data_IF_405039965036
#
_entry.id   IF_405039965036
#
_cell.length_a   1.000
_cell.length_b   1.000
_cell.length_c   1.000
_cell.angle_alpha   90.00
_cell.angle_beta   90.00
_cell.angle_gamma   90.00
#
_symmetry.space_group_name_H-M   'P 1'
#
loop_
_entity.id
_entity.type
_entity.pdbx_description
1 polymer ?
#
# COMPACT_ATOMS: atom_id res chain seq x y z
N UNK A 1 -7.93 5.98 27.74
CA UNK A 1 -8.40 5.86 26.13
C UNK A 1 -6.84 4.21 25.95
N UNK A 2 -8.10 3.12 25.45
CA UNK A 2 -7.17 2.62 24.37
C UNK A 2 -6.61 2.65 23.72
N UNK A 3 -4.83 2.23 23.82
CA UNK A 3 -3.97 2.66 22.37
C UNK A 3 -4.38 1.59 21.57
N UNK A 4 -4.54 2.01 19.79
CA UNK A 4 -5.16 1.34 19.21
C UNK A 4 -3.68 0.65 18.24
N UNK A 5 -3.39 -0.78 18.70
CA UNK A 5 -2.07 -1.22 18.21
C UNK A 5 -1.65 -0.70 16.76
N UNK A 6 -0.84 -1.08 16.72
CA UNK A 6 0.07 -0.30 14.84
C UNK A 6 1.08 -1.56 15.05
N UNK A 7 0.66 -2.06 13.50
CA UNK A 7 1.57 -3.56 12.93
C UNK A 7 2.23 -3.10 11.93
N UNK A 8 3.63 -3.88 12.10
CA UNK A 8 4.39 -3.95 10.37
C UNK A 8 4.13 -5.37 9.62
N UNK A 9 4.17 -5.65 8.60
CA UNK A 9 4.11 -6.73 7.48
C UNK A 9 5.21 -7.57 8.23
N UNK A 10 4.30 -8.28 8.55
CA UNK A 10 5.39 -10.28 9.19
C UNK A 10 5.89 -11.06 7.64
N UNK A 11 7.10 -11.19 7.79
CA UNK A 11 7.68 -12.41 7.72
C UNK A 11 7.48 -13.01 5.99
N UNK A 12 8.05 -11.90 5.23
CA UNK A 12 8.19 -12.88 3.92
C UNK A 12 9.96 -13.42 3.74
N UNK A 13 9.99 -14.24 3.80
CA UNK A 13 11.95 -15.05 3.00
C UNK A 13 11.24 -15.03 1.83
N UNK A 14 11.48 -14.01 0.84
CA UNK A 14 11.78 -14.62 -0.21
C UNK A 14 12.33 -13.71 -1.21
N UNK A 15 13.04 -14.02 -1.80
CA UNK A 15 14.13 -13.35 -2.49
C UNK A 15 13.85 -12.36 -4.20
N UNK A 16 12.27 -12.15 -3.98
CA UNK A 16 11.09 -11.62 -5.38
C UNK A 16 11.02 -10.09 -4.35
N UNK A 17 11.73 -9.13 -5.09
CA UNK A 17 11.63 -7.71 -4.90
C UNK A 17 10.41 -7.44 -4.74
N UNK A 18 9.18 -8.39 -5.59
CA UNK A 18 7.70 -8.09 -5.33
C UNK A 18 7.00 -8.69 -4.03
N UNK A 19 7.43 -9.50 -3.31
CA UNK A 19 7.21 -9.72 -2.15
C UNK A 19 7.47 -8.82 -0.90
N UNK A 20 8.41 -7.93 -1.54
CA UNK A 20 8.76 -6.89 -0.34
C UNK A 20 7.88 -5.72 0.14
N UNK A 21 6.72 -5.75 -1.08
CA UNK A 21 5.48 -4.57 -1.05
C UNK A 21 4.02 -5.45 -1.34
N UNK A 22 4.58 -6.23 -1.52
CA UNK A 22 3.25 -7.54 -1.35
C UNK A 22 2.58 -8.50 -0.39
N UNK A 23 2.02 -8.64 0.15
CA UNK A 23 1.95 -9.75 1.42
C UNK A 23 0.45 -10.16 0.87
N UNK A 24 0.09 -11.74 1.13
CA UNK A 24 -1.09 -11.73 1.05
C UNK A 24 -1.47 -13.54 1.73
N UNK A 25 -2.23 -13.77 2.59
CA UNK A 25 -2.56 -14.91 3.53
C UNK A 25 -4.13 -15.01 3.04
N UNK A 26 -4.11 -16.51 3.43
CA UNK A 26 -5.46 -16.98 4.16
C UNK A 26 -6.70 -16.50 5.09
N UNK A 27 -7.59 -16.07 5.12
CA UNK A 27 -8.66 -15.69 5.93
C UNK A 27 -8.04 -16.56 7.15
N UNK A 28 -8.70 -17.85 7.10
CA UNK A 28 -8.22 -19.08 7.08
C UNK A 28 -7.20 -19.44 8.36
N UNK A 29 -6.38 -19.21 7.73
CA UNK A 29 -4.83 -18.91 8.45
C UNK A 29 -4.49 -18.22 9.59
N UNK A 30 -4.81 -16.93 9.10
CA UNK A 30 -4.46 -15.80 10.02
C UNK A 30 -5.54 -15.79 11.36
N UNK A 31 -6.82 -16.10 10.79
CA UNK A 31 -8.26 -16.04 11.89
C UNK A 31 -8.29 -16.97 13.18
N UNK A 32 -8.06 -18.38 12.02
CA UNK A 32 -8.12 -19.47 12.81
C UNK A 32 -7.52 -19.99 14.38
N UNK A 33 -6.39 -19.32 14.00
CA UNK A 33 -5.44 -18.92 15.07
C UNK A 33 -5.88 -18.12 16.65
N UNK A 34 -6.85 -16.96 16.13
CA UNK A 34 -6.98 -15.94 17.22
C UNK A 34 -9.13 -16.37 17.22
N UNK A 35 -8.96 -17.34 17.51
CA UNK A 35 -10.93 -17.16 17.55
C UNK A 35 -11.48 -16.86 16.44
N UNK A 36 -11.17 -16.55 15.11
CA UNK A 36 -11.68 -16.07 14.17
C UNK A 36 -11.59 -14.57 14.35
N UNK A 37 -11.15 -13.86 15.19
CA UNK A 37 -10.96 -12.83 15.25
C UNK A 37 -10.14 -11.40 14.90
N UNK A 38 -10.33 -10.90 14.01
CA UNK A 38 -8.24 -9.85 14.38
C UNK A 38 -9.20 -8.43 15.05
N UNK A 39 -8.54 -8.38 16.13
CA UNK A 39 -8.74 -7.18 17.06
C UNK A 39 -8.87 -5.84 16.12
N UNK A 40 -9.16 -4.81 16.48
CA UNK A 40 -9.12 -3.74 15.98
C UNK A 40 -7.58 -2.74 16.24
N UNK A 41 -7.31 -2.97 15.12
CA UNK A 41 -5.82 -2.20 14.89
C UNK A 41 -5.55 -1.32 13.52
N UNK A 42 -4.85 -0.59 13.84
CA UNK A 42 -3.93 0.56 12.25
C UNK A 42 -2.98 -0.26 11.44
N UNK A 43 -2.83 0.51 10.48
CA UNK A 43 -0.82 -0.22 9.89
C UNK A 43 -1.16 1.45 9.07
N UNK A 44 0.02 1.98 9.22
CA UNK A 44 0.45 2.95 8.83
C UNK A 44 1.11 3.59 7.30
N UNK A 45 1.27 2.49 6.43
CA UNK A 45 1.53 2.55 5.40
C UNK A 45 1.10 1.40 4.42
N UNK A 46 0.23 0.47 4.99
CA UNK A 46 -0.20 -0.85 4.14
C UNK A 46 -1.64 -0.57 3.51
N UNK A 47 -2.14 -0.63 2.75
CA UNK A 47 -3.49 -0.64 1.74
C UNK A 47 -3.88 -2.10 1.99
N UNK A 48 -5.20 -2.46 2.25
CA UNK A 48 -4.79 -3.87 2.40
C UNK A 48 -6.65 -4.07 1.54
N UNK A 49 -6.69 -5.05 1.07
CA UNK A 49 -8.07 -5.83 0.09
C UNK A 49 -8.26 -7.12 0.69
N UNK A 50 -9.48 -7.25 1.49
CA UNK A 50 -9.74 -8.56 1.90
C UNK A 50 -11.18 -9.15 0.90
N UNK A 51 -10.80 -9.96 0.43
CA UNK A 51 -12.15 -11.13 -0.20
C UNK A 51 -12.89 -12.44 0.36
N UNK A 52 -14.25 -12.39 0.95
CA UNK A 52 -14.41 -13.26 1.18
C UNK A 52 -15.18 -13.77 0.22
N UNK A 53 -14.56 -15.49 0.05
CA UNK A 53 -14.87 -16.46 -1.16
C UNK A 53 -16.07 -16.66 -0.48
N UNK A 54 -16.26 -17.74 0.50
CA UNK A 54 -17.70 -18.14 1.48
C UNK A 54 -17.30 -17.81 2.59
N UNK A 55 -18.43 -17.93 3.32
CA UNK A 55 -18.86 -17.94 4.73
C UNK A 55 -19.19 -16.57 5.14
N UNK A 56 -18.76 -15.68 6.47
CA UNK A 56 -19.44 -14.41 6.52
C UNK A 56 -18.42 -13.84 8.37
N UNK A 57 -19.28 -12.81 8.58
CA UNK A 57 -19.33 -12.18 9.38
C UNK A 57 -18.61 -10.77 9.53
N UNK A 58 -18.35 -10.06 10.52
CA UNK A 58 -18.41 -8.72 10.24
C UNK A 58 -16.64 -7.79 10.21
N UNK A 59 -16.84 -6.84 9.58
CA UNK A 59 -16.06 -6.19 9.67
C UNK A 59 -16.08 -4.81 10.32
N UNK A 60 -15.10 -4.23 10.90
CA UNK A 60 -14.76 -3.11 12.04
C UNK A 60 -14.03 -2.34 10.89
N UNK A 61 -14.63 -0.87 10.69
CA UNK A 61 -14.01 0.14 9.77
C UNK A 61 -14.35 1.64 10.17
N UNK A 62 -13.24 1.95 11.04
CA UNK A 62 -13.31 3.32 11.80
C UNK A 62 -14.10 2.58 12.89
N UNK A 63 -15.39 3.69 12.99
CA UNK A 63 -16.55 3.56 13.55
C UNK A 63 -18.08 2.71 13.24
N UNK A 64 -17.71 2.24 11.76
CA UNK A 64 -18.78 0.93 11.71
C UNK A 64 -18.91 0.07 11.31
N UNK A 65 -19.45 -0.68 11.72
CA UNK A 65 -19.32 -2.06 11.56
C UNK A 65 -20.06 -2.29 10.05
N UNK A 66 -19.83 -2.93 9.68
CA UNK A 66 -20.10 -3.91 7.86
C UNK A 66 -20.63 -5.35 7.86
N UNK A 67 -21.64 -5.67 7.53
CA UNK A 67 -21.78 -7.56 7.23
C UNK A 67 -20.80 -7.98 6.48
N UNK A 68 -20.20 -9.19 6.49
CA UNK A 68 -19.38 -9.97 5.49
C UNK A 68 -20.39 -11.06 5.18
N UNK A 69 -20.17 -11.25 3.95
CA UNK A 69 -20.73 -12.30 3.73
C UNK A 69 -20.29 -12.96 2.48
N UNK A 70 -20.09 -14.24 1.28
CA UNK A 70 -19.92 -14.60 0.51
C UNK A 70 -19.91 -13.96 -0.89
N UNK A 71 -18.85 -13.53 -1.45
CA UNK A 71 -18.37 -12.67 -2.27
C UNK A 71 -18.54 -11.10 -2.07
N UNK A 72 -17.83 -10.55 -1.00
CA UNK A 72 -17.82 -9.55 -0.08
C UNK A 72 -16.25 -9.16 -0.10
N UNK A 73 -16.13 -8.10 -1.17
CA UNK A 73 -14.52 -7.09 -1.24
C UNK A 73 -14.72 -6.28 -0.15
N UNK A 74 -13.80 -5.92 0.71
CA UNK A 74 -13.71 -4.77 1.89
C UNK A 74 -12.27 -4.24 1.12
N UNK A 75 -11.89 -2.65 1.27
CA UNK A 75 -10.75 -2.00 1.11
C UNK A 75 -10.49 -1.51 2.44
N UNK A 76 -8.82 -1.44 2.68
CA UNK A 76 -8.77 -0.75 4.03
C UNK A 76 -7.52 0.20 3.78
N UNK A 77 -7.71 1.56 3.41
CA UNK A 77 -6.45 2.28 3.74
C UNK A 77 -5.58 2.56 4.37
N UNK A 78 -4.15 3.13 4.22
CA UNK A 78 -3.74 3.53 5.81
C UNK A 78 -4.39 4.23 6.68
N UNK A 79 -3.63 3.98 7.56
CA UNK A 79 -4.27 4.74 9.18
C UNK A 79 -5.80 4.70 9.58
N UNK A 80 -6.69 3.96 8.89
CA UNK A 80 -7.96 3.68 8.99
C UNK A 80 -7.74 2.27 10.07
N UNK A 81 -8.86 2.67 11.16
CA UNK A 81 -8.66 1.74 12.27
C UNK A 81 -9.62 0.37 11.67
N UNK A 82 -9.59 -0.65 11.94
CA UNK A 82 -10.01 -1.94 11.16
C UNK A 82 -9.68 -3.06 11.93
N UNK A 83 -10.83 -4.19 11.77
CA UNK A 83 -10.88 -5.31 12.35
C UNK A 83 -12.18 -6.00 12.29
N UNK A 84 -11.94 -7.27 12.15
CA UNK A 84 -12.46 -8.62 11.74
C UNK A 84 -13.01 -9.43 12.68
N UNK A 85 -14.53 -9.80 12.18
CA UNK A 85 -15.13 -11.26 13.20
C UNK A 85 -15.48 -12.23 12.19
N UNK A 86 -15.02 -13.28 12.04
CA UNK A 86 -15.58 -14.08 10.64
C UNK A 86 -16.32 -15.15 11.55
N UNK A 87 -16.67 -16.00 10.46
CA UNK A 87 -17.67 -17.41 10.81
C UNK A 87 -16.55 -18.42 10.96
N UNK A 88 -16.67 -19.47 11.50
CA UNK A 88 -15.74 -20.91 11.40
C UNK A 88 -15.31 -21.25 9.72
N UNK A 89 -16.55 -20.91 9.26
CA UNK A 89 -16.55 -22.08 7.77
C UNK A 89 -16.17 -20.65 6.98
N UNK A 90 -15.32 -19.53 7.03
CA UNK A 90 -15.17 -18.64 6.09
C UNK A 90 -13.96 -18.77 5.35
N UNK A 91 -14.13 -18.53 4.30
CA UNK A 91 -12.84 -19.28 3.40
C UNK A 91 -12.39 -17.53 2.44
N UNK A 92 -11.35 -16.84 2.08
CA UNK A 92 -11.45 -15.94 1.66
C UNK A 92 -9.73 -15.85 2.07
N UNK A 93 -9.03 -14.56 1.65
CA UNK A 93 -7.82 -13.62 1.07
C UNK A 93 -7.81 -12.64 1.47
N UNK A 94 -6.89 -12.15 2.50
CA UNK A 94 -6.17 -10.68 2.96
C UNK A 94 -5.03 -10.66 1.33
N UNK A 95 -5.02 -9.34 1.10
CA UNK A 95 -3.87 -8.84 0.37
C UNK A 95 -3.55 -7.48 0.94
N UNK A 96 -2.50 -7.68 1.20
CA UNK A 96 -1.73 -6.44 2.00
C UNK A 96 -0.54 -5.98 1.42
N UNK A 97 -0.64 -4.63 0.68
CA UNK A 97 0.25 -4.15 -0.07
C UNK A 97 0.80 -2.33 0.46
N UNK A 98 2.13 -1.95 0.10
CA UNK A 98 2.89 -0.67 0.58
C UNK A 98 1.71 0.03 -0.32
N UNK A 99 1.28 1.39 0.12
CA UNK A 99 0.56 2.66 -0.09
C UNK A 99 1.44 2.84 -1.47
N UNK A 100 2.88 2.88 -1.75
CA UNK A 100 3.40 2.91 -3.14
C UNK A 100 3.03 2.04 -4.28
N UNK A 101 3.36 0.59 -3.38
CA UNK A 101 2.58 0.05 -4.67
C UNK A 101 1.69 -0.25 -5.24
N UNK A 102 0.29 0.35 -4.49
CA UNK A 102 -1.10 0.59 -4.89
C UNK A 102 -1.16 1.52 -5.87
N UNK A 103 -0.38 2.58 -5.32
CA UNK A 103 0.05 4.01 -6.43
C UNK A 103 0.87 3.25 -8.10
N UNK A 104 1.81 2.57 -7.75
CA UNK A 104 2.32 1.79 -8.90
C UNK A 104 1.37 0.87 -9.51
N UNK A 105 0.26 0.24 -9.28
CA UNK A 105 -0.72 -0.55 -9.68
C UNK A 105 -1.55 -0.09 -10.56
N UNK A 106 -1.66 1.42 -10.32
CA UNK A 106 -2.97 2.29 -10.59
C UNK A 106 -1.84 3.92 -11.64
N UNK A 107 -0.90 3.66 -11.34
CA UNK A 107 -0.61 4.51 -12.75
C UNK A 107 -0.94 4.33 -13.64
N UNK A 108 -1.80 3.39 -14.38
CA UNK A 108 -2.57 3.74 -15.85
C UNK A 108 -3.87 4.19 -15.34
N UNK A 109 -4.47 4.42 -14.19
CA UNK A 109 -5.51 5.05 -13.95
C UNK A 109 -5.59 5.94 -13.02
N UNK A 110 -5.03 6.96 -13.05
CA UNK A 110 -4.62 7.73 -11.53
C UNK A 110 -6.37 8.35 -10.96
N UNK A 111 -7.29 8.52 -11.45
CA UNK A 111 -8.02 9.26 -11.15
C UNK A 111 -8.41 8.39 -10.53
N UNK A 112 -8.64 6.78 -10.44
CA UNK A 112 -9.51 6.09 -9.41
C UNK A 112 -8.40 6.02 -7.88
N UNK A 113 -7.02 6.53 -7.47
CA UNK A 113 -6.34 7.03 -6.64
C UNK A 113 -7.33 7.22 -4.96
N UNK A 114 -8.42 8.23 -5.62
CA UNK A 114 -9.25 8.76 -4.31
C UNK A 114 -10.43 8.09 -3.74
N UNK A 115 -10.47 6.92 -4.49
CA UNK A 115 -11.89 5.43 -4.47
C UNK A 115 -10.62 5.27 -2.79
N UNK A 116 -9.66 5.18 -3.12
CA UNK A 116 -8.69 4.13 -1.95
C UNK A 116 -8.53 4.61 -0.81
N UNK A 117 -8.56 5.77 -0.97
CA UNK A 117 -7.94 7.12 0.41
C UNK A 117 -9.37 6.79 1.45
N UNK A 118 -10.15 5.90 1.01
CA UNK A 118 -11.64 5.86 2.05
C UNK A 118 -11.87 3.65 2.27
N UNK A 119 -12.27 3.39 3.31
CA UNK A 119 -12.43 1.92 3.29
C UNK A 119 -13.59 2.19 2.40
N UNK A 120 -13.39 1.21 1.78
CA UNK A 120 -14.92 0.25 1.15
C UNK A 120 -15.07 -0.59 0.85
N UNK A 121 -16.48 -1.13 1.18
CA UNK A 121 -16.91 -2.41 1.41
C UNK A 121 -17.98 -2.65 0.33
N UNK A 122 -17.89 -3.93 -0.05
CA UNK A 122 -19.14 -3.93 -1.60
C UNK A 122 -19.19 -5.92 -1.77
N UNK A 123 -20.57 -6.00 -1.47
CA UNK A 123 -21.19 -7.67 -2.21
C UNK A 123 -21.23 -7.57 -3.48
N UNK A 124 -20.16 -8.84 -4.39
CA UNK A 124 -20.45 -8.89 -5.67
C UNK A 124 -21.65 -9.92 -5.72
N UNK A 125 -22.78 -9.62 -6.37
CA UNK A 125 -23.69 -10.72 -6.67
C UNK A 125 -25.27 -10.03 -6.11
N UNK A 126 -25.50 -9.10 -6.99
CA UNK A 126 -26.71 -8.61 -7.07
C UNK A 126 -27.78 -9.60 -8.28
N UNK A 127 -28.82 -10.08 -8.72
CA UNK A 127 -29.50 -10.38 -9.72
C UNK A 127 -28.62 -9.93 -11.01
N UNK A 128 -28.23 -11.22 -11.62
CA UNK A 128 -27.80 -10.92 -12.65
C UNK A 128 -28.93 -9.69 -14.23
N UNK A 129 -27.94 -8.84 -14.57
CA UNK A 129 -29.04 -7.82 -15.37
C UNK A 129 -28.01 -6.46 -15.72
N UNK A 130 -26.98 -6.27 -15.46
CA UNK A 130 -26.57 -5.43 -16.69
C UNK A 130 -25.30 -5.88 -16.93
N UNK A 131 -25.34 -5.42 -18.35
CA UNK A 131 -24.13 -5.76 -19.36
C UNK A 131 -22.91 -5.15 -19.72
N UNK A 132 -22.41 -5.85 -18.64
CA UNK A 132 -21.34 -6.20 -18.52
C UNK A 132 -20.88 -6.53 -16.64
N UNK A 133 -21.14 -7.42 -16.50
CA UNK A 133 -20.87 -7.82 -14.99
C UNK A 133 -19.54 -7.87 -14.26
N UNK A 134 -19.09 -6.71 -14.14
CA UNK A 134 -17.71 -6.34 -13.13
C UNK A 134 -17.45 -7.20 -12.14
N UNK A 135 -18.97 -7.49 -11.42
CA UNK A 135 -18.48 -8.74 -10.38
C UNK A 135 -18.24 -10.36 -11.04
N UNK A 136 -18.41 -10.88 -12.17
CA UNK A 136 -17.84 -11.84 -12.69
C UNK A 136 -16.25 -11.06 -12.95
N UNK A 137 -16.08 -10.43 -13.46
CA UNK A 137 -14.41 -9.95 -13.88
C UNK A 137 -13.80 -10.35 -12.39
N UNK A 138 -14.04 -9.56 -11.45
CA UNK A 138 -13.34 -9.02 -10.15
C UNK A 138 -13.50 -11.04 -9.14
N UNK A 139 -14.61 -11.85 -9.52
CA UNK A 139 -14.67 -12.89 -9.05
C UNK A 139 -13.46 -13.87 -10.25
N UNK A 140 -13.07 -13.67 -11.09
CA UNK A 140 -12.22 -14.39 -11.84
C UNK A 140 -11.18 -13.74 -12.04
N UNK A 141 -10.79 -12.37 -11.76
CA UNK A 141 -9.32 -11.85 -11.21
C UNK A 141 -9.11 -12.78 -10.17
N UNK A 142 -9.80 -13.02 -9.07
CA UNK A 142 -9.76 -12.99 -7.62
C UNK A 142 -9.40 -14.61 -7.92
N UNK A 143 -10.11 -15.47 -8.53
CA UNK A 143 -9.69 -16.94 -8.69
C UNK A 143 -8.27 -16.69 -9.12
N UNK A 144 -8.03 -16.20 -10.54
CA UNK A 144 -6.57 -16.69 -11.05
C UNK A 144 -5.76 -16.11 -10.14
N UNK A 145 -5.87 -14.79 -9.00
CA UNK A 145 -4.81 -14.45 -8.26
C UNK A 145 -4.70 -15.67 -7.14
N UNK A 146 -5.73 -16.46 -6.42
CA UNK A 146 -5.49 -17.56 -5.71
C UNK A 146 -4.79 -18.56 -6.70
N UNK A 147 -5.22 -18.99 -7.52
CA UNK A 147 -4.33 -20.12 -8.64
C UNK A 147 -3.15 -19.79 -8.92
N UNK A 148 -2.61 -18.61 -9.17
CA UNK A 148 -1.24 -17.90 -9.13
C UNK A 148 -0.47 -18.17 -7.44
N UNK A 149 -1.46 -17.44 -6.86
CA UNK A 149 -0.55 -17.16 -5.30
C UNK A 149 0.36 -19.28 -5.16
N UNK A 150 -0.54 -20.03 -5.62
CA UNK A 150 -0.47 -21.24 -4.97
C UNK A 150 0.79 -21.87 -6.31
N UNK A 151 0.50 -21.40 -7.51
CA UNK A 151 1.51 -21.71 -8.37
C UNK A 151 3.25 -20.86 -7.99
N UNK A 152 4.33 -22.32 -8.56
CA UNK A 152 4.92 -22.55 -9.15
C UNK A 152 5.74 -21.66 -10.48
N UNK A 153 5.42 -20.34 -11.11
CA UNK A 153 4.79 -20.13 -12.35
C UNK A 153 6.49 -18.95 -12.75
N UNK A 154 6.65 -19.27 -13.81
CA UNK A 154 7.59 -18.23 -14.40
C UNK A 154 6.87 -17.06 -14.77
N UNK A 155 7.80 -15.38 -14.37
CA UNK A 155 6.82 -14.72 -14.12
C UNK A 155 5.52 -14.18 -13.38
N UNK A 156 5.64 -15.00 -12.31
CA UNK A 156 4.88 -14.72 -11.56
C UNK A 156 4.50 -13.26 -10.69
N UNK A 157 5.21 -12.80 -10.77
CA UNK A 157 5.69 -11.27 -9.84
C UNK A 157 4.33 -10.44 -11.08
N UNK A 158 4.64 -10.96 -12.03
CA UNK A 158 4.03 -10.07 -13.18
C UNK A 158 3.00 -10.39 -13.47
N UNK A 159 2.47 -11.68 -13.28
CA UNK A 159 0.54 -12.12 -13.79
C UNK A 159 -0.18 -11.60 -11.86
N UNK A 160 0.99 -11.82 -11.43
CA UNK A 160 -0.15 -11.26 -9.90
C UNK A 160 -0.29 -9.83 -9.53
N UNK A 161 0.48 -8.65 -10.37
CA UNK A 161 0.57 -7.49 -10.21
C UNK A 161 -0.33 -7.32 -11.08
N UNK A 162 -0.67 -7.81 -12.51
CA UNK A 162 -1.43 -7.54 -13.54
C UNK A 162 -2.89 -8.11 -12.91
N UNK A 163 -3.33 -9.45 -12.41
CA UNK A 163 -4.56 -9.42 -11.64
C UNK A 163 -4.64 -8.36 -10.54
N UNK A 164 -3.43 -8.01 -9.38
CA UNK A 164 -4.44 -7.02 -9.15
C UNK A 164 -4.40 -5.85 -9.88
N UNK A 165 -4.19 -5.22 -10.41
CA UNK A 165 -4.25 -4.17 -11.50
C UNK A 165 -5.44 -4.22 -11.92
N UNK A 166 -6.09 -5.27 -12.31
CA UNK A 166 -7.30 -5.79 -12.51
C UNK A 166 -8.17 -5.33 -11.70
N UNK A 167 -8.11 -5.93 -10.49
CA UNK A 167 -9.12 -6.55 -9.28
C UNK A 167 -9.16 -4.96 -9.14
N UNK A 168 -8.13 -3.50 -8.59
CA UNK A 168 -8.27 -2.61 -8.12
C UNK A 168 -9.01 -1.51 -9.07
N UNK A 169 -8.76 -1.67 -10.82
CA UNK A 169 -9.73 -0.96 -11.47
C UNK A 169 -11.23 -2.06 -11.38
N UNK A 170 -11.45 -3.04 -11.33
CA UNK A 170 -12.68 -3.45 -10.92
C UNK A 170 -13.73 -2.74 -9.77
N UNK A 171 -12.81 -2.82 -9.02
CA UNK A 171 -13.15 -1.96 -7.43
C UNK A 171 -13.52 -0.52 -7.55
N UNK A 172 -13.19 -0.08 -8.23
CA UNK A 172 -12.66 1.15 -8.79
C UNK A 172 -14.14 1.83 -9.63
N UNK A 173 -14.63 0.96 -10.50
CA UNK A 173 -16.08 0.75 -11.09
C UNK A 173 -17.06 0.99 -10.56
N UNK A 174 -16.55 -0.01 -9.94
CA UNK A 174 -18.25 -0.64 -8.78
C UNK A 174 -18.42 0.21 -7.66
N UNK A 175 -17.33 1.25 -6.74
CA UNK A 175 -17.40 2.05 -6.40
C UNK A 175 -18.19 3.68 -7.22
N UNK A 176 -17.52 3.75 -8.10
CA UNK A 176 -17.99 4.74 -9.02
C UNK A 176 -19.30 4.60 -9.16
N UNK A 177 -20.08 3.47 -9.59
CA UNK A 177 -21.25 2.76 -10.23
C UNK A 177 -22.12 3.12 -8.85
N UNK A 178 -21.91 2.27 -7.32
CA UNK A 178 -22.23 3.00 -6.51
C UNK A 178 -22.60 4.14 -6.25
N UNK A 179 -22.65 5.48 -7.10
CA UNK A 179 -22.22 6.90 -6.30
C UNK A 179 -21.17 7.16 -5.77
N UNK A 180 -20.34 6.38 -4.82
CA UNK A 180 -19.60 6.74 -4.33
C UNK A 180 -18.52 7.63 -5.44
N UNK A 181 -19.00 9.09 -5.33
CA UNK A 181 -18.41 9.89 -5.87
C UNK A 181 -16.65 10.55 -5.48
N UNK A 182 -15.99 9.46 -5.49
CA UNK A 182 -14.55 9.68 -5.40
C UNK A 182 -14.49 10.75 -6.57
N UNK A 183 -14.68 10.77 -7.89
CA UNK A 183 -14.87 10.61 -9.15
C UNK A 183 -15.47 12.05 -9.35
N UNK A 184 -15.27 12.72 -8.84
CA UNK A 184 -15.19 14.48 -9.82
C UNK A 184 -14.03 14.01 -10.16
N UNK A 185 -14.17 14.92 -11.85
CA UNK A 185 -12.96 14.69 -13.30
C UNK A 185 -12.06 15.31 -12.10
N UNK A 186 -10.79 14.61 -12.02
CA UNK A 186 -9.85 15.01 -10.81
C UNK A 186 -9.88 16.97 -11.12
N UNK A 187 -10.23 17.05 -10.11
CA UNK A 187 -10.47 18.67 -9.91
C UNK A 187 -8.91 19.07 -10.13
N UNK A 188 -8.43 20.39 -10.56
CA UNK A 188 -6.76 20.81 -10.48
C UNK A 188 -5.95 20.59 -9.94
N UNK A 189 -6.74 20.42 -8.79
CA UNK A 189 -6.03 20.10 -7.10
C UNK A 189 -5.15 18.83 -6.88
N UNK A 190 -6.55 17.70 -7.17
CA UNK A 190 -5.83 16.34 -7.26
C UNK A 190 -5.00 15.92 -8.61
N UNK A 191 -5.23 16.55 -9.69
CA UNK A 191 -3.91 16.45 -10.90
C UNK A 191 -2.94 17.22 -10.40
N UNK A 192 -2.34 17.85 -9.88
CA UNK A 192 -1.59 18.66 -9.52
C UNK A 192 -0.69 17.49 -8.41
N UNK A 193 -1.41 17.24 -7.07
CA UNK A 193 -0.99 16.47 -6.29
C UNK A 193 -0.48 15.25 -6.67
N UNK A 194 -1.02 14.67 -8.09
CA UNK A 194 -0.80 12.96 -8.73
C UNK A 194 0.85 13.84 -9.42
N UNK A 195 0.62 14.26 -9.95
CA UNK A 195 2.10 15.33 -10.57
C UNK A 195 3.17 14.95 -9.93
N UNK A 196 2.56 15.77 -8.75
CA UNK A 196 3.68 16.01 -7.64
C UNK A 196 4.32 14.43 -7.37
N UNK A 197 3.52 13.88 -7.17
CA UNK A 197 4.03 12.00 -6.78
C UNK A 197 4.58 11.45 -7.86
N UNK A 198 4.28 11.74 -9.02
CA UNK A 198 5.45 11.01 -10.21
C UNK A 198 6.37 11.67 -10.61
N UNK A 199 6.05 13.40 -9.99
CA UNK A 199 7.96 14.13 -9.97
C UNK A 199 8.75 13.61 -8.94
N UNK A 200 8.01 13.71 -7.94
CA UNK A 200 8.78 12.55 -6.36
C UNK A 200 9.61 11.50 -6.52
N UNK A 201 8.60 10.64 -7.21
CA UNK A 201 9.30 8.96 -7.56
C UNK A 201 10.41 9.18 -8.64
N UNK A 202 10.61 10.38 -9.92
CA UNK A 202 11.53 10.48 -10.91
C UNK A 202 12.60 11.12 -10.26
N UNK A 203 12.34 12.12 -9.06
CA UNK A 203 13.31 12.98 -8.94
C UNK A 203 13.84 13.18 -7.37
N UNK A 204 13.37 12.68 -6.55
CA UNK A 204 13.73 12.55 -4.85
C UNK A 204 15.39 12.53 -4.48
N UNK A 205 15.72 12.23 -5.50
CA UNK A 205 17.43 11.73 -5.37
C UNK A 205 18.16 12.69 -5.61
N UNK A 206 17.64 13.89 -6.56
CA UNK A 206 18.15 15.09 -7.26
C UNK A 206 18.13 16.07 -5.96
N UNK A 207 17.90 15.82 -4.82
CA UNK A 207 17.58 17.23 -4.17
C UNK A 207 16.76 18.12 -4.18
N UNK A 208 16.14 18.43 -5.60
CA UNK A 208 15.12 19.33 -5.75
C UNK A 208 14.32 20.16 -4.63
N UNK A 209 14.97 21.53 -4.51
CA UNK A 209 14.36 21.91 -3.34
C UNK A 209 12.44 21.87 -3.80
N UNK A 210 11.62 22.72 -2.85
CA UNK A 210 10.58 22.58 -3.16
C UNK A 210 9.95 23.70 -4.04
N UNK A 211 10.79 24.41 -4.55
CA UNK A 211 10.17 25.77 -5.77
C UNK A 211 10.63 24.97 -7.07
N UNK A 212 11.78 24.11 -7.29
CA UNK A 212 11.30 23.32 -8.69
C UNK A 212 10.32 22.49 -8.75
N UNK A 213 10.48 21.94 -7.68
CA UNK A 213 8.64 20.58 -8.08
C UNK A 213 7.86 22.16 -8.52
N UNK A 214 6.93 23.26 -7.62
CA UNK A 214 6.29 23.68 -8.05
C UNK A 214 6.38 24.39 -9.04
N UNK A 215 7.72 24.83 -9.79
CA UNK A 215 7.95 25.69 -11.05
C UNK A 215 7.25 24.35 -12.07
N UNK A 216 7.63 23.50 -11.67
CA UNK A 216 7.66 21.67 -12.96
C UNK A 216 6.23 22.19 -13.17
N UNK A 217 5.49 22.24 -11.95
CA UNK A 217 3.88 21.75 -12.13
C UNK A 217 3.06 23.27 -12.61
N UNK A 218 3.52 24.32 -12.53
CA UNK A 218 2.91 25.49 -13.03
C UNK A 218 2.41 26.47 -11.73
N UNK A 219 3.06 25.98 -10.16
CA UNK A 219 2.00 26.36 -9.16
C UNK A 219 2.94 26.90 -8.40
N UNK A 220 2.03 28.17 -7.10
CA UNK A 220 3.66 28.35 -6.16
C UNK A 220 3.79 27.17 -4.94
N UNK A 221 4.89 27.02 -4.67
CA UNK A 221 4.91 26.59 -3.38
C UNK A 221 4.40 26.48 -2.40
N UNK A 222 3.69 27.46 -1.83
CA UNK A 222 2.31 27.92 -0.98
C UNK A 222 1.23 26.49 -1.40
N UNK A 223 1.01 26.77 -2.56
CA UNK A 223 -0.43 26.39 -2.98
C UNK A 223 -0.03 24.71 -3.39
N UNK A 224 1.55 24.40 -3.72
CA UNK A 224 1.52 22.79 -3.81
C UNK A 224 1.23 22.20 -2.19
N UNK A 225 2.42 22.90 -1.58
CA UNK A 225 1.69 22.81 0.20
C UNK A 225 0.56 22.63 0.62
N UNK A 226 -0.57 23.30 0.03
CA UNK A 226 -2.00 23.81 0.47
C UNK A 226 -2.42 22.47 0.00
N UNK A 227 -2.44 22.22 -1.52
CA UNK A 227 -2.62 20.70 -1.92
C UNK A 227 -2.37 19.31 -1.40
N UNK A 228 -0.74 19.29 -0.39
CA UNK A 228 -0.40 18.25 -0.04
C UNK A 228 -1.55 17.80 1.14
N UNK A 229 -1.50 19.45 1.93
CA UNK A 229 -2.00 19.12 3.38
C UNK A 229 -3.18 18.63 3.21
N UNK A 230 -4.20 19.39 1.84
CA UNK A 230 -5.92 18.50 2.13
C UNK A 230 -5.49 17.34 1.52
N UNK A 231 -4.86 16.77 0.53
CA UNK A 231 -4.96 15.40 0.30
C UNK A 231 -4.02 14.28 0.70
N UNK A 232 -3.36 14.61 1.47
CA UNK A 232 -1.87 13.53 2.08
C UNK A 232 -2.08 14.11 3.62
N UNK A 233 -2.95 15.00 4.28
CA UNK A 233 -2.45 15.56 5.40
C UNK A 233 -1.11 15.79 5.90
N UNK A 234 0.24 16.12 5.03
CA UNK A 234 1.27 16.38 4.90
C UNK A 234 1.60 17.32 4.47
N UNK A 235 2.82 18.27 4.94
CA UNK A 235 3.59 19.01 3.73
C UNK A 235 4.29 18.16 2.10
N UNK A 236 4.96 19.23 1.36
CA UNK A 236 5.06 18.29 -0.17
C UNK A 236 6.83 18.20 0.63
N UNK A 237 7.55 18.69 1.40
CA UNK A 237 8.26 18.51 2.33
C UNK A 237 8.65 17.16 3.21
N UNK A 238 7.92 17.33 3.81
CA UNK A 238 7.67 15.77 4.47
C UNK A 238 6.85 14.11 3.50
N UNK A 239 6.33 14.64 2.52
CA UNK A 239 6.19 13.83 1.30
C UNK A 239 7.43 13.49 0.51
N UNK A 240 8.26 14.19 0.16
CA UNK A 240 10.12 14.43 -0.55
C UNK A 240 10.30 13.74 0.36
N UNK A 241 10.60 13.56 1.74
CA UNK A 241 11.29 13.31 2.46
C UNK A 241 11.21 11.81 3.32
N UNK A 242 9.88 11.55 3.57
CA UNK A 242 9.01 10.22 3.20
C UNK A 242 9.41 9.29 2.34
N UNK A 243 9.68 9.94 1.22
CA UNK A 243 10.63 8.71 0.00
C UNK A 243 11.64 8.72 -0.06
N UNK A 244 12.31 9.35 0.33
CA UNK A 244 14.00 9.47 0.60
C UNK A 244 13.80 8.63 2.23
N UNK A 245 13.55 8.33 3.08
CA UNK A 245 13.69 7.93 4.35
C UNK A 245 13.22 6.12 3.40
N UNK A 246 12.59 5.96 3.21
CA UNK A 246 11.99 4.77 2.47
C UNK A 246 13.33 4.02 1.49
N UNK A 247 13.72 4.60 0.85
CA UNK A 247 14.81 4.04 -0.80
C UNK A 247 16.07 4.13 0.69
N UNK A 248 16.22 4.73 1.67
CA UNK A 248 17.63 4.95 2.62
C UNK A 248 17.38 4.01 3.56
N UNK A 249 16.60 3.32 4.09
CA UNK A 249 16.17 2.13 4.55
C UNK A 249 16.34 0.77 3.82
N UNK A 250 15.67 0.93 2.63
CA UNK A 250 16.01 -0.30 1.43
C UNK A 250 17.46 -0.46 1.34
N UNK A 251 18.29 0.38 1.06
CA UNK A 251 19.59 0.14 0.56
C UNK A 251 20.54 0.14 2.00
N UNK A 252 20.47 0.65 3.12
CA UNK A 252 20.75 0.18 4.57
C UNK A 252 20.37 -1.62 4.94
N UNK A 253 19.24 -1.85 4.16
CA UNK A 253 18.80 -3.22 4.58
C UNK A 253 19.58 -4.52 3.28
N UNK A 254 19.33 -4.28 2.46
CA UNK A 254 19.95 -4.87 1.26
C UNK A 254 20.74 -4.89 0.41
N UNK A 255 21.09 -3.87 0.60
CA UNK A 255 22.71 -3.54 -0.37
C UNK A 255 24.09 -3.45 0.43
N UNK A 256 24.91 -4.06 0.07
CA UNK A 256 26.30 -4.32 0.54
C UNK A 256 27.18 -2.78 0.50
N UNK A 257 26.11 -1.45 -0.35
CA UNK A 257 26.99 -0.45 -0.51
C UNK A 257 26.87 0.18 1.07
N UNK A 258 28.49 0.96 1.28
CA UNK A 258 28.70 1.45 2.88
C UNK A 258 27.79 2.85 3.02
N UNK A 259 27.62 3.70 4.41
CA UNK A 259 26.94 4.76 4.45
C UNK A 259 27.35 5.82 3.55
N UNK A 260 28.68 6.33 3.29
CA UNK A 260 29.01 7.28 2.64
C UNK A 260 28.27 7.25 0.87
N UNK A 261 28.22 5.70 0.42
CA UNK A 261 28.08 4.90 -1.07
C UNK A 261 26.68 5.50 -0.76
N UNK A 262 25.37 5.04 0.21
CA UNK A 262 24.38 5.13 0.17
C UNK A 262 23.62 6.61 0.28
N UNK A 263 24.53 7.29 0.84
CA UNK A 263 24.22 8.85 1.01
C UNK A 263 24.47 9.55 -0.54
N UNK A 264 25.37 9.04 -1.34
CA UNK A 264 25.90 9.89 -2.66
C UNK A 264 24.78 9.07 -3.42
N UNK A 265 24.45 8.30 -3.53
CA UNK A 265 23.31 7.21 -4.37
C UNK A 265 21.48 7.64 -3.96
N UNK A 266 21.89 8.81 -2.76
CA UNK A 266 20.85 9.28 -2.22
C UNK A 266 20.38 10.92 -2.84
N UNK A 267 22.12 11.57 -3.16
CA UNK A 267 22.13 12.81 -3.80
C UNK A 267 22.62 13.55 -2.78
N UNK A 268 22.91 13.01 -1.61
CA UNK A 268 23.21 13.92 -0.39
C UNK A 268 24.90 14.15 -0.68
N UNK A 269 24.95 15.56 -0.44
CA UNK A 269 26.41 15.44 -0.70
C UNK A 269 27.60 14.94 0.08
N UNK A 270 26.98 15.19 1.48
CA UNK A 270 27.84 14.72 3.07
C UNK A 270 27.17 13.63 3.87
N UNK A 271 27.91 13.09 4.61
CA UNK A 271 27.60 11.56 4.60
C UNK A 271 27.13 11.75 6.27
N UNK A 272 27.43 12.78 6.91
CA UNK A 272 27.44 13.44 8.16
C UNK A 272 25.87 14.18 7.96
N UNK A 273 25.46 14.83 6.95
CA UNK A 273 24.27 15.41 7.07
C UNK A 273 23.43 14.38 6.60
N UNK A 274 23.48 13.15 5.45
CA UNK A 274 22.36 12.38 5.77
C UNK A 274 22.56 11.60 6.87
N UNK A 275 23.62 11.03 7.93
CA UNK A 275 23.08 10.66 8.90
C UNK A 275 22.63 10.95 9.53
N UNK A 276 22.66 12.34 9.99
CA UNK A 276 21.75 13.70 10.87
C UNK A 276 20.42 13.65 10.06
N UNK A 277 20.28 13.61 9.11
CA UNK A 277 18.98 13.57 8.08
C UNK A 277 18.25 11.90 8.62
N UNK A 278 18.91 11.10 8.72
CA UNK A 278 18.08 9.46 8.51
C UNK A 278 17.78 9.63 10.23
N UNK A 279 18.56 10.25 11.42
CA UNK A 279 18.17 9.50 12.28
C UNK A 279 17.15 10.84 13.07
N UNK A 280 16.95 11.86 12.39
CA UNK A 280 15.50 12.74 12.77
C UNK A 280 14.63 12.08 12.27
N UNK A 281 14.65 11.43 10.92
CA UNK A 281 12.91 11.09 10.74
C UNK A 281 12.77 9.70 10.99
N UNK A 282 14.05 8.68 11.32
CA UNK A 282 13.91 7.01 11.98
C UNK A 282 14.18 7.02 13.20
N UNK A 283 14.38 8.01 14.20
CA UNK A 283 14.76 7.89 15.44
C UNK A 283 16.16 7.01 15.97
N UNK A 284 17.09 6.44 14.84
CA UNK A 284 18.03 6.09 15.28
C UNK A 284 19.31 6.27 14.03
N UNK A 285 20.48 5.57 14.16
CA UNK A 285 21.76 6.04 13.23
C UNK A 285 21.33 5.29 12.17
N UNK A 286 21.93 5.44 10.97
CA UNK A 286 22.02 4.53 9.83
C UNK A 286 22.73 3.49 10.16
N UNK A 287 23.87 3.53 10.75
CA UNK A 287 24.58 1.94 11.44
C UNK A 287 23.99 1.52 12.12
N UNK A 288 23.14 1.86 13.02
CA UNK A 288 22.19 1.02 13.64
C UNK A 288 20.98 0.41 13.38
N UNK A 289 20.40 1.04 12.76
CA UNK A 289 19.36 0.40 11.78
C UNK A 289 19.74 -0.13 10.57
N UNK A 290 20.95 -0.13 10.08
CA UNK A 290 21.69 -1.23 9.57
C UNK A 290 21.61 -2.55 10.07
N UNK A 291 22.63 -2.12 11.27
CA UNK A 291 22.87 -3.59 12.36
C UNK A 291 21.74 -4.37 12.65
N UNK A 292 20.63 -3.70 13.40
CA UNK A 292 19.27 -4.46 14.02
C UNK A 292 18.50 -4.83 12.86
N UNK A 293 18.42 -4.37 11.72
CA UNK A 293 17.59 -4.73 11.03
C UNK A 293 18.49 -6.30 10.19
N UNK A 294 19.57 -6.13 9.65
CA UNK A 294 20.10 -7.51 9.39
C UNK A 294 20.24 -8.60 10.49
N UNK A 295 20.47 -8.30 11.57
CA UNK A 295 20.40 -8.80 12.55
C UNK A 295 18.86 -9.70 12.44
N UNK A 296 17.70 -9.18 12.33
CA UNK A 296 17.03 -10.25 11.76
C UNK A 296 16.44 -10.57 10.86
N UNK A 297 17.42 -10.03 9.74
CA UNK A 297 17.71 -11.07 8.42
C UNK A 297 18.22 -12.83 8.40
N UNK A 298 17.56 -13.89 8.37
CA UNK A 298 17.87 -15.13 8.11
C UNK A 298 19.62 -15.03 7.87
N UNK A 299 20.21 -15.57 8.21
CA UNK A 299 21.74 -15.51 7.22
C UNK A 299 21.39 -16.49 6.16
N UNK A 300 22.10 -15.88 4.96
CA UNK A 300 22.56 -16.42 3.76
C UNK A 300 22.68 -18.08 3.72
N UNK A 301 22.19 -18.78 3.22
CA UNK A 301 22.38 -20.08 3.63
C UNK A 301 23.87 -20.37 2.63
N UNK A 302 24.63 -20.74 2.52
CA UNK A 302 25.85 -21.03 1.76
C UNK A 302 25.60 -22.12 0.60
N UNK A 303 24.96 -21.43 -0.31
CA UNK A 303 25.19 -22.96 -1.26
C UNK A 303 26.34 -23.14 -1.54
N UNK A 304 26.40 -24.83 -1.05
CA UNK A 304 27.42 -25.52 -1.25
C UNK A 304 26.91 -26.06 -3.31
#
# INVERSE_FOLDING_TARGET
MKTVPTYSLYGVNSNEPLLEQLHFESIRERSGVNDWEIKPHRHERFFQVLYVHQGGGRALLDDREYPLGSRTVVTVPPRCVHGFRFTPDVDGIVITMTDHYLHTLLAGVPDALPLFERPYHDRFGGPAGSERDDATVLAGALELFRAEMNAVSLWRGAALSALLSLLLVGIARRACGAGVTGAQPAGRTARHFQQFQQLVEARFRNHQDLAGYADTLGISPTQLNRICQQLAGRSALQLIHSRLIVEAQRDLLYSDLDIKQIASTLGFADAAYFARFFAKHVGQTPSAFRQHGRARLPAPQATR
#
